data_IF_668471637765
#
_entry.id   IF_668471637765
#
_cell.length_a   1.000
_cell.length_b   1.000
_cell.length_c   1.000
_cell.angle_alpha   90.00
_cell.angle_beta   90.00
_cell.angle_gamma   90.00
#
_symmetry.space_group_name_H-M   'P 1'
#
loop_
_entity.id
_entity.type
_entity.pdbx_description
1 polymer ?
#
# COMPACT_ATOMS: atom_id res chain seq x y z
N UNK A 1 -57.09 9.47 11.23
CA UNK A 1 -56.09 9.06 11.83
C UNK A 1 -55.42 8.30 11.46
N UNK A 2 -54.30 7.85 11.66
CA UNK A 2 -53.14 7.86 10.72
C UNK A 2 -53.01 5.94 10.12
N UNK A 3 -52.09 6.86 9.08
CA UNK A 3 -51.39 4.98 8.13
C UNK A 3 -50.63 5.13 8.87
N UNK A 4 -49.75 3.92 8.85
CA UNK A 4 -48.95 3.19 9.32
C UNK A 4 -48.23 2.06 8.41
N UNK A 5 -48.10 2.39 7.33
CA UNK A 5 -46.46 1.84 6.78
C UNK A 5 -45.19 1.43 7.48
N UNK A 6 -44.95 0.57 7.56
CA UNK A 6 -43.44 0.68 7.92
C UNK A 6 -42.40 1.09 6.57
N UNK A 7 -41.75 2.13 6.48
CA UNK A 7 -41.04 2.51 5.25
C UNK A 7 -39.58 1.71 5.13
N UNK A 8 -39.61 1.76 3.72
CA UNK A 8 -38.04 1.07 3.33
C UNK A 8 -36.77 2.19 4.22
N UNK A 9 -36.15 1.57 4.50
CA UNK A 9 -35.03 2.49 5.06
C UNK A 9 -33.35 1.48 4.91
N UNK A 10 -32.79 1.39 3.43
CA UNK A 10 -31.29 1.73 2.99
C UNK A 10 -30.51 0.87 4.15
N UNK A 11 -30.83 -0.34 4.07
CA UNK A 11 -29.76 -1.06 4.49
C UNK A 11 -29.05 -1.17 3.22
N UNK A 12 -27.95 -0.54 3.69
CA UNK A 12 -26.71 -0.98 2.68
C UNK A 12 -26.17 -1.87 2.66
N UNK A 13 -25.68 -2.48 1.19
CA UNK A 13 -25.35 -3.63 1.10
C UNK A 13 -23.80 -3.53 1.84
N UNK A 14 -23.22 -3.37 2.78
CA UNK A 14 -21.89 -3.80 3.06
C UNK A 14 -22.20 -5.12 3.03
N UNK A 15 -20.65 -5.52 2.85
CA UNK A 15 -20.38 -7.15 2.98
C UNK A 15 -20.96 -7.77 1.41
N UNK A 16 -20.33 -7.69 0.09
CA UNK A 16 -19.63 -8.46 -0.18
C UNK A 16 -18.37 -8.59 0.06
N UNK A 17 -17.81 -9.92 0.48
CA UNK A 17 -16.57 -10.46 0.95
C UNK A 17 -15.54 -10.73 0.08
N UNK A 18 -14.88 -10.19 -0.32
CA UNK A 18 -13.68 -10.02 -1.02
C UNK A 18 -12.18 -9.69 -0.38
N UNK A 19 -11.85 -10.62 0.86
CA UNK A 19 -11.19 -10.14 1.46
C UNK A 19 -9.57 -10.13 0.64
N UNK A 20 -9.26 -8.93 0.09
CA UNK A 20 -7.79 -8.33 -0.52
C UNK A 20 -7.05 -8.23 0.88
N UNK A 21 -5.94 -9.46 0.87
CA UNK A 21 -5.03 -9.53 1.99
C UNK A 21 -4.16 -8.02 1.95
N UNK A 22 -4.56 -7.82 3.16
CA UNK A 22 -3.60 -6.70 3.13
C UNK A 22 -2.33 -6.47 4.10
N UNK A 23 -1.93 -7.22 4.35
CA UNK A 23 -0.68 -7.85 4.95
C UNK A 23 0.46 -8.46 3.55
N UNK A 24 1.46 -8.99 3.95
CA UNK A 24 2.83 -9.69 3.18
C UNK A 24 1.77 -11.42 3.27
N UNK A 25 1.76 -11.62 2.03
CA UNK A 25 1.40 -13.61 2.08
C UNK A 25 2.57 -14.28 1.58
N UNK A 26 3.76 -13.55 0.47
CA UNK A 26 4.77 -14.05 0.40
C UNK A 26 6.14 -14.41 1.50
N UNK A 27 6.28 -15.48 2.04
CA UNK A 27 7.84 -15.32 3.03
C UNK A 27 9.25 -14.53 2.90
N UNK A 28 9.44 -14.41 4.01
CA UNK A 28 10.84 -13.61 3.84
C UNK A 28 11.87 -14.28 3.12
N UNK A 29 12.95 -13.45 2.71
CA UNK A 29 13.99 -13.89 1.90
C UNK A 29 13.86 -13.86 0.17
N UNK A 30 12.33 -14.42 -0.08
CA UNK A 30 11.83 -14.33 -1.45
C UNK A 30 11.64 -12.81 -2.26
N UNK A 31 12.36 -12.83 -3.43
CA UNK A 31 12.56 -11.84 -4.54
C UNK A 31 11.02 -11.01 -4.76
N UNK A 32 10.47 -10.42 -4.48
CA UNK A 32 8.98 -9.49 -4.95
C UNK A 32 8.53 -9.27 -5.70
N UNK A 33 9.72 -8.07 -6.29
CA UNK A 33 9.76 -6.92 -7.12
C UNK A 33 10.56 -6.58 -7.73
N UNK A 34 11.89 -7.19 -7.40
CA UNK A 34 13.21 -6.87 -7.76
C UNK A 34 13.78 -8.08 -9.32
N UNK A 35 12.94 -9.09 -9.40
CA UNK A 35 13.59 -9.92 -10.50
C UNK A 35 12.35 -9.29 -11.60
N UNK A 36 11.47 -8.41 -11.27
CA UNK A 36 10.46 -7.68 -12.42
C UNK A 36 11.49 -6.71 -13.48
N UNK A 37 12.33 -6.70 -14.44
CA UNK A 37 12.49 -6.12 -15.38
C UNK A 37 11.94 -5.12 -15.88
N UNK A 38 10.73 -5.03 -15.60
CA UNK A 38 9.86 -3.97 -16.13
C UNK A 38 10.29 -2.70 -14.67
N UNK A 39 10.83 -3.15 -13.97
CA UNK A 39 10.66 -2.19 -12.15
C UNK A 39 12.36 -1.80 -12.22
N UNK A 40 13.14 -2.73 -12.50
CA UNK A 40 14.71 -2.89 -11.59
C UNK A 40 15.84 -2.16 -13.07
N UNK A 41 15.04 -2.12 -14.45
CA UNK A 41 16.46 -2.34 -15.65
C UNK A 41 17.83 -2.80 -15.40
N UNK A 42 19.29 -2.32 -15.49
CA UNK A 42 20.10 -2.76 -15.73
C UNK A 42 21.00 -2.83 -13.57
N UNK A 43 19.84 -2.78 -12.69
CA UNK A 43 20.40 -2.51 -11.38
C UNK A 43 19.69 -3.77 -10.78
N UNK A 44 19.68 -4.75 -10.93
CA UNK A 44 19.33 -6.16 -11.15
C UNK A 44 20.20 -6.95 -10.44
N UNK A 45 21.86 -6.28 -10.68
CA UNK A 45 23.08 -7.06 -9.74
C UNK A 45 23.07 -6.97 -8.43
N UNK A 46 22.57 -5.50 -7.79
CA UNK A 46 22.52 -5.68 -6.46
C UNK A 46 21.68 -6.70 -5.64
N UNK A 47 21.01 -7.19 -5.94
CA UNK A 47 20.10 -8.10 -5.54
C UNK A 47 20.82 -8.52 -3.95
N UNK A 48 20.83 -7.93 -3.36
CA UNK A 48 21.12 -8.26 -1.87
C UNK A 48 19.73 -8.85 -1.08
N UNK A 49 19.72 -10.38 -1.03
CA UNK A 49 18.19 -11.00 -0.11
C UNK A 49 18.71 -11.06 1.21
N UNK A 50 18.16 -11.04 2.06
CA UNK A 50 18.21 -10.90 3.55
C UNK A 50 17.48 -12.18 3.86
N UNK A 51 18.27 -13.01 4.61
CA UNK A 51 17.26 -14.26 4.89
C UNK A 51 17.52 -14.69 6.36
N UNK A 52 16.49 -14.36 6.75
CA UNK A 52 15.94 -14.11 8.36
C UNK A 52 16.68 -15.55 9.39
N UNK A 53 17.01 -16.51 8.40
CA UNK A 53 17.62 -17.72 9.23
C UNK A 53 19.09 -18.17 8.74
N UNK A 54 19.56 -17.33 8.37
CA UNK A 54 21.20 -17.40 8.30
C UNK A 54 22.03 -16.33 8.69
N UNK A 55 22.69 -16.40 9.32
CA UNK A 55 23.51 -15.57 10.41
C UNK A 55 24.36 -14.87 9.71
N UNK A 56 25.17 -14.87 8.43
CA UNK A 56 25.87 -13.92 7.51
C UNK A 56 24.70 -13.07 7.23
N UNK A 57 23.73 -13.66 6.71
CA UNK A 57 22.83 -12.94 6.26
C UNK A 57 22.06 -11.72 6.75
N UNK A 58 21.88 -11.95 8.35
CA UNK A 58 21.52 -11.10 9.53
C UNK A 58 22.72 -10.19 10.27
N UNK A 59 24.01 -10.80 9.51
CA UNK A 59 25.04 -9.50 9.75
C UNK A 59 25.19 -8.29 8.54
N UNK A 60 25.30 -8.78 7.30
CA UNK A 60 24.29 -7.18 6.43
C UNK A 60 23.46 -7.08 6.49
N UNK A 61 22.56 -7.53 7.08
CA UNK A 61 21.11 -6.95 7.30
C UNK A 61 21.41 -6.02 8.67
N UNK A 62 22.02 -6.44 9.45
CA UNK A 62 22.71 -5.71 10.73
C UNK A 62 23.27 -4.29 10.08
N UNK A 63 24.41 -4.51 9.15
CA UNK A 63 25.14 -3.31 8.74
C UNK A 63 24.36 -2.40 7.88
N UNK A 64 23.48 -2.92 6.80
CA UNK A 64 22.53 -2.09 6.30
C UNK A 64 21.65 -1.07 6.45
N UNK A 65 20.78 -1.89 7.80
CA UNK A 65 20.08 -1.24 8.86
C UNK A 65 21.02 -0.09 9.46
N UNK A 66 22.23 -0.19 9.95
CA UNK A 66 22.74 0.68 10.35
C UNK A 66 23.52 1.84 9.77
N UNK A 67 23.69 1.70 8.47
CA UNK A 67 23.70 2.80 7.22
C UNK A 67 22.50 3.43 7.00
N UNK A 68 21.72 2.60 6.86
CA UNK A 68 19.78 3.19 6.60
C UNK A 68 19.37 4.16 7.82
N UNK A 69 20.09 4.03 8.92
CA UNK A 69 19.59 4.83 10.26
C UNK A 69 20.39 5.93 10.00
N UNK A 70 21.97 6.02 10.00
CA UNK A 70 22.90 7.32 9.71
C UNK A 70 22.56 7.98 9.00
N UNK A 71 20.92 7.60 7.84
CA UNK A 71 20.73 8.65 6.62
C UNK A 71 21.63 9.22 5.62
N UNK A 72 23.14 8.16 5.27
CA UNK A 72 23.98 8.31 4.58
C UNK A 72 23.65 8.20 2.85
N UNK A 73 22.33 8.42 2.34
CA UNK A 73 21.69 7.82 1.68
C UNK A 73 21.04 8.99 0.74
N UNK A 74 21.29 8.59 -0.51
CA UNK A 74 20.52 9.38 -1.52
C UNK A 74 19.00 8.98 -1.37
N UNK A 75 18.09 10.03 -2.09
CA UNK A 75 16.80 9.88 -2.52
C UNK A 75 16.38 8.23 -3.43
N UNK A 76 17.04 7.22 -3.56
CA UNK A 76 16.99 6.54 -4.36
C UNK A 76 15.63 5.26 -3.19
N UNK A 77 14.69 5.18 -4.12
CA UNK A 77 13.34 4.36 -3.64
C UNK A 77 14.20 2.97 -3.28
N UNK A 78 14.82 2.35 -4.51
CA UNK A 78 15.27 0.82 -4.24
C UNK A 78 16.38 1.19 -3.15
N UNK A 79 16.96 2.00 -2.13
CA UNK A 79 17.51 1.74 -1.49
C UNK A 79 17.15 1.90 -0.05
N UNK A 80 15.50 2.87 -0.37
CA UNK A 80 15.02 3.07 0.89
C UNK A 80 14.20 1.16 1.38
N UNK A 81 14.05 0.69 0.41
CA UNK A 81 13.07 -0.80 0.08
C UNK A 81 14.01 -1.58 0.68
N UNK A 82 15.31 -1.69 0.22
CA UNK A 82 16.14 -2.61 0.79
C UNK A 82 16.66 -2.22 2.53
N UNK A 83 17.02 -1.12 2.81
CA UNK A 83 16.90 -0.45 4.40
C UNK A 83 15.24 -1.35 5.14
N UNK A 84 14.08 -1.10 4.57
CA UNK A 84 13.25 -1.44 4.79
C UNK A 84 12.82 -3.14 4.82
N UNK A 85 14.16 -3.74 4.15
CA UNK A 85 13.90 -5.17 3.84
C UNK A 85 14.68 -6.12 4.90
N UNK A 86 15.81 -5.03 5.25
CA UNK A 86 16.59 -4.98 6.38
C UNK A 86 16.37 -5.45 7.35
N UNK A 87 15.54 -3.96 7.64
CA UNK A 87 14.77 -3.72 9.22
C UNK A 87 13.94 -5.51 9.64
N UNK A 88 13.17 -5.53 8.31
CA UNK A 88 12.17 -7.03 8.28
C UNK A 88 12.86 -7.92 8.87
N UNK A 89 13.54 -8.68 8.31
CA UNK A 89 15.17 -9.96 7.83
C UNK A 89 15.16 -9.84 9.52
N UNK A 90 16.16 -8.93 9.98
CA UNK A 90 16.68 -8.75 11.81
C UNK A 90 15.35 -9.33 12.47
N UNK A 91 14.29 -8.39 12.19
CA UNK A 91 13.22 -8.34 13.54
C UNK A 91 13.06 -10.09 13.10
N UNK A 92 12.74 -10.81 12.26
CA UNK A 92 12.68 -12.07 11.76
C UNK A 92 13.37 -13.32 12.41
N UNK A 93 14.71 -12.71 12.11
CA UNK A 93 15.68 -13.50 12.66
C UNK A 93 16.17 -13.37 14.09
N UNK A 94 16.15 -12.00 14.86
CA UNK A 94 16.39 -12.07 16.45
C UNK A 94 14.99 -12.06 17.12
N UNK A 95 13.83 -12.64 16.46
CA UNK A 95 12.32 -12.76 17.15
C UNK A 95 11.92 -11.31 17.93
N UNK A 96 12.48 -10.27 17.61
CA UNK A 96 11.96 -9.21 18.50
C UNK A 96 12.92 -7.71 18.32
N UNK A 97 11.65 -6.73 17.79
CA UNK A 97 12.37 -5.53 17.80
C UNK A 97 13.45 -4.54 18.44
N UNK A 98 13.36 -5.16 20.26
CA UNK A 98 14.39 -4.51 20.80
C UNK A 98 16.12 -5.67 20.36
N UNK A 99 16.02 -6.91 20.37
CA UNK A 99 17.14 -7.37 19.73
C UNK A 99 17.62 -7.11 18.36
N UNK A 100 16.59 -6.75 17.27
CA UNK A 100 16.99 -6.31 16.08
C UNK A 100 17.77 -4.89 16.36
N UNK A 101 17.27 -3.97 17.21
CA UNK A 101 17.93 -2.65 17.40
C UNK A 101 19.13 -2.68 17.91
N UNK A 102 19.22 -3.13 19.12
CA UNK A 102 20.90 -4.31 19.88
C UNK A 102 21.95 -4.49 18.96
N UNK A 103 21.28 -5.61 17.98
CA UNK A 103 22.25 -6.18 16.43
C UNK A 103 22.55 -5.06 15.91
N UNK A 104 21.57 -3.99 15.71
CA UNK A 104 22.10 -3.27 14.84
C UNK A 104 23.00 -2.33 14.95
N UNK A 105 22.63 -1.50 16.21
CA UNK A 105 22.93 -0.50 16.89
C UNK A 105 23.07 1.03 16.13
N UNK A 106 23.64 1.65 17.05
CA UNK A 106 23.88 3.06 16.35
C UNK A 106 22.70 3.64 16.78
N UNK A 107 22.36 4.77 15.36
CA UNK A 107 21.08 5.19 15.51
C UNK A 107 19.96 4.14 14.93
N UNK A 108 20.06 3.08 14.91
CA UNK A 108 19.04 1.83 14.26
C UNK A 108 18.08 1.70 15.55
N UNK A 109 17.16 2.77 16.06
CA UNK A 109 16.74 3.05 17.24
C UNK A 109 14.90 1.69 17.13
N UNK A 110 14.66 0.93 17.85
CA UNK A 110 13.41 0.16 18.18
C UNK A 110 12.53 0.89 17.36
N UNK A 111 11.63 2.27 17.81
CA UNK A 111 11.48 2.80 16.17
C UNK A 111 11.42 3.10 14.94
N UNK A 112 12.71 2.83 14.87
CA UNK A 112 13.09 3.36 13.15
C UNK A 112 12.54 1.56 12.81
N UNK A 113 13.48 0.73 13.40
CA UNK A 113 12.80 -0.84 12.85
C UNK A 113 11.72 -0.79 12.63
N UNK A 114 10.90 -0.82 13.58
CA UNK A 114 9.32 -1.12 13.64
C UNK A 114 8.81 -0.35 12.10
N UNK A 115 9.08 1.09 12.12
CA UNK A 115 8.56 2.00 10.67
C UNK A 115 8.94 1.15 9.51
N UNK A 116 10.10 1.01 9.40
CA UNK A 116 10.56 0.31 8.28
C UNK A 116 10.13 -1.17 8.28
N UNK A 117 10.26 -2.03 9.00
CA UNK A 117 9.56 -3.39 8.71
C UNK A 117 8.17 -3.15 8.34
N UNK A 118 7.55 -2.57 8.89
CA UNK A 118 6.31 -2.52 8.06
C UNK A 118 5.82 -2.22 6.94
N UNK A 119 6.92 -0.57 6.45
CA UNK A 119 7.19 -0.35 5.02
C UNK A 119 6.93 -1.72 4.06
N UNK A 120 7.88 -2.79 4.48
CA UNK A 120 8.09 -4.10 3.82
C UNK A 120 6.99 -4.98 3.77
N UNK A 121 6.44 -4.93 5.11
CA UNK A 121 4.99 -5.94 4.98
C UNK A 121 3.43 -5.15 4.30
N UNK A 122 4.40 -3.68 3.45
CA UNK A 122 2.87 -3.63 2.77
C UNK A 122 2.73 -4.45 1.85
N UNK A 123 1.16 -4.79 1.03
CA UNK A 123 1.38 -5.42 -0.04
C UNK A 123 1.94 -4.96 -1.48
N UNK A 124 2.28 -6.45 -1.81
CA UNK A 124 3.30 -6.08 -3.18
C UNK A 124 2.52 -5.17 -4.30
N UNK A 125 1.26 -5.03 -4.24
CA UNK A 125 0.78 -4.26 -5.09
C UNK A 125 1.39 -2.67 -4.83
N UNK A 126 1.51 -2.10 -3.68
CA UNK A 126 1.83 -1.15 -3.18
C UNK A 126 3.13 -0.52 -3.06
N UNK A 127 4.38 -2.06 -2.81
CA UNK A 127 5.32 -2.05 -2.92
C UNK A 127 5.66 -1.78 -4.21
N UNK A 128 4.92 -2.23 -5.45
CA UNK A 128 5.57 -2.02 -6.07
C UNK A 128 5.64 -0.79 -6.71
N UNK A 129 4.66 0.43 -6.66
CA UNK A 129 4.42 1.60 -6.93
C UNK A 129 5.43 2.44 -5.80
N UNK A 130 5.84 2.24 -5.07
CA UNK A 130 7.22 2.77 -4.07
C UNK A 130 8.28 2.61 -5.25
N UNK A 131 8.56 1.25 -5.76
CA UNK A 131 9.45 0.82 -6.79
C UNK A 131 9.85 1.48 -7.74
N UNK A 132 8.57 1.95 -8.39
CA UNK A 132 8.53 2.51 -9.71
C UNK A 132 8.72 4.29 -9.57
N UNK A 133 8.47 4.76 -8.42
CA UNK A 133 8.52 5.74 -7.50
C UNK A 133 7.43 6.74 -7.51
N UNK A 134 6.13 6.41 -7.85
CA UNK A 134 4.46 6.52 -7.48
C UNK A 134 4.09 6.68 -6.51
N UNK A 135 4.98 6.16 -5.69
CA UNK A 135 4.37 6.14 -4.16
C UNK A 135 5.53 6.42 -3.35
N UNK A 136 6.24 8.06 -3.14
CA UNK A 136 7.10 8.33 -1.80
C UNK A 136 7.41 7.31 -0.93
N UNK A 137 8.68 6.63 -0.60
CA UNK A 137 8.86 5.94 0.19
C UNK A 137 8.72 6.56 2.07
N UNK A 138 8.79 7.76 1.69
CA UNK A 138 7.67 9.38 3.15
C UNK A 138 6.29 9.01 3.05
N UNK A 139 5.65 8.75 1.76
CA UNK A 139 4.12 8.65 1.85
C UNK A 139 4.28 6.83 2.04
N UNK A 140 5.25 6.00 1.81
CA UNK A 140 4.24 4.27 2.33
C UNK A 140 4.64 3.96 3.36
N UNK A 141 5.53 5.23 4.42
CA UNK A 141 6.08 5.00 5.71
C UNK A 141 4.27 5.41 6.67
N UNK A 142 3.82 6.10 5.98
CA UNK A 142 2.58 6.47 6.52
C UNK A 142 0.91 5.26 6.64
N UNK A 143 1.02 5.30 5.19
CA UNK A 143 0.27 3.49 4.87
C UNK A 143 0.66 2.79 5.16
N UNK A 144 1.88 2.26 5.81
CA UNK A 144 2.21 1.14 5.86
C UNK A 144 1.96 1.37 8.12
N UNK A 145 1.08 2.43 8.55
CA UNK A 145 0.68 2.63 9.80
C UNK A 145 -1.02 2.44 9.68
N UNK A 146 -1.73 2.49 8.59
CA UNK A 146 -2.91 2.03 8.72
C UNK A 146 -3.24 0.99 8.70
N UNK A 147 -4.06 0.60 9.29
CA UNK A 147 -4.71 -1.35 9.91
C UNK A 147 -5.68 -1.54 8.27
N UNK A 148 -5.58 -2.98 8.46
CA UNK A 148 -6.85 -3.56 7.21
C UNK A 148 -6.98 -3.19 5.82
N UNK A 149 -7.96 -3.00 5.24
CA UNK A 149 -8.46 -2.32 4.44
C UNK A 149 -7.67 -0.92 3.97
N UNK A 150 -8.52 -0.39 4.58
CA UNK A 150 -8.01 1.40 4.79
C UNK A 150 -6.59 1.48 4.01
N UNK A 151 -5.61 0.57 4.61
CA UNK A 151 -3.97 0.90 3.92
C UNK A 151 -4.28 0.17 2.23
N UNK A 152 -4.99 -0.45 2.11
CA UNK A 152 -4.70 -0.11 0.39
C UNK A 152 -5.28 0.74 -0.71
N UNK A 153 -6.70 0.79 0.41
CA UNK A 153 -7.41 1.93 -0.25
C UNK A 153 -6.92 3.87 -0.01
N UNK A 154 -5.78 3.80 0.69
CA UNK A 154 -5.23 4.91 0.95
C UNK A 154 -4.02 5.11 -0.14
N UNK A 155 -3.62 4.08 -0.39
CA UNK A 155 -2.41 4.12 -0.94
C UNK A 155 -2.79 4.10 -2.75
N UNK A 156 -4.51 3.56 -3.02
CA UNK A 156 -4.88 3.74 -4.61
C UNK A 156 -5.04 5.48 -4.05
N UNK A 157 -5.43 5.82 -2.95
CA UNK A 157 -5.98 7.58 -3.90
C UNK A 157 -4.98 8.29 -3.44
N UNK A 158 -3.78 7.32 -2.65
CA UNK A 158 -2.59 8.97 -2.86
C UNK A 158 -1.95 8.54 -4.83
N UNK A 159 -2.52 7.44 -5.19
CA UNK A 159 -2.11 8.05 -6.43
C UNK A 159 -3.23 8.48 -7.70
N UNK A 160 -4.35 8.38 -7.29
CA UNK A 160 -5.24 8.83 -8.08
C UNK A 160 -5.58 10.45 -7.96
N UNK A 161 -5.33 10.57 -6.50
CA UNK A 161 -5.75 12.25 -5.99
C UNK A 161 -4.36 12.66 -5.99
N UNK A 162 -3.33 12.74 -6.35
CA UNK A 162 -2.18 12.93 -6.00
C UNK A 162 -1.90 13.80 -4.71
N UNK A 163 -2.08 12.43 -3.77
CA UNK A 163 -2.13 13.46 -2.69
C UNK A 163 -0.18 13.42 -1.90
N UNK A 164 0.12 14.76 -1.66
CA UNK A 164 1.43 14.88 -1.13
C UNK A 164 1.52 14.35 -0.16
N UNK A 165 2.43 13.93 0.86
CA UNK A 165 3.08 13.26 1.87
C UNK A 165 2.55 14.07 3.43
N UNK A 166 2.35 14.90 3.01
CA UNK A 166 1.65 15.66 4.23
C UNK A 166 0.38 15.88 3.76
N UNK A 167 -0.75 15.20 3.05
CA UNK A 167 -1.75 14.64 3.29
C UNK A 167 -1.99 13.23 3.24
N UNK A 168 -1.31 12.22 3.20
CA UNK A 168 -1.75 10.99 3.72
C UNK A 168 -0.92 10.98 4.89
N UNK A 169 0.25 11.67 5.29
CA UNK A 169 0.57 11.53 7.04
C UNK A 169 -1.27 12.55 7.99
N UNK A 170 -1.67 13.37 7.64
CA UNK A 170 -2.90 13.46 7.53
C UNK A 170 -4.26 12.47 7.80
N UNK A 171 -4.32 11.92 6.50
CA UNK A 171 -5.07 10.89 6.43
C UNK A 171 -4.72 10.14 7.21
N UNK A 172 -4.15 9.12 7.35
CA UNK A 172 -3.22 8.06 8.15
C UNK A 172 -3.75 7.94 9.57
N UNK A 173 -3.50 9.40 10.09
CA UNK A 173 -3.71 10.12 11.76
C UNK A 173 -5.32 9.54 11.64
N UNK A 174 -6.16 10.34 10.85
CA UNK A 174 -7.07 10.60 11.26
C UNK A 174 -8.47 8.97 10.85
N UNK A 175 -7.08 8.26 10.22
CA UNK A 175 -8.03 7.06 10.16
C UNK A 175 -7.36 5.96 11.46
N UNK A 176 -6.44 5.76 11.89
CA UNK A 176 -6.23 5.70 12.89
C UNK A 176 -6.67 6.08 14.42
N UNK A 177 -7.17 6.91 14.05
CA UNK A 177 -8.10 7.95 15.53
C UNK A 177 -9.84 7.37 15.01
N UNK A 178 -9.94 6.69 14.12
CA UNK A 178 -11.25 5.93 14.00
C UNK A 178 -12.36 6.95 12.82
N UNK A 179 -11.59 6.98 12.48
CA UNK A 179 -12.30 8.32 11.07
C UNK A 179 -12.13 7.58 9.81
N UNK A 180 -13.40 6.95 9.27
CA UNK A 180 -13.50 6.35 8.12
C UNK A 180 -13.02 6.47 6.83
N UNK A 181 -12.16 5.62 6.40
CA UNK A 181 -11.14 6.53 5.33
C UNK A 181 -12.08 6.57 3.98
N UNK A 182 -13.18 7.22 3.75
CA UNK A 182 -13.88 7.58 2.64
C UNK A 182 -13.73 9.09 3.00
N UNK A 183 -14.47 9.29 4.38
CA UNK A 183 -14.95 10.76 5.15
C UNK A 183 -13.43 11.16 5.11
N UNK A 184 -12.14 10.63 5.70
CA UNK A 184 -11.23 11.26 5.71
C UNK A 184 -10.12 11.86 4.57
N UNK A 185 -10.73 10.80 2.86
CA UNK A 185 -10.37 11.31 2.09
C UNK A 185 -11.02 12.46 1.59
N UNK A 186 -12.48 12.46 1.82
CA UNK A 186 -13.40 13.76 0.69
C UNK A 186 -12.33 14.93 1.52
N UNK A 187 -12.19 15.50 2.67
CA UNK A 187 -11.32 16.26 3.13
C UNK A 187 -10.37 17.10 2.38
N UNK A 188 -9.55 16.08 1.48
CA UNK A 188 -8.59 16.48 0.97
C UNK A 188 -8.99 16.08 -0.86
N UNK A 189 -10.20 16.67 -1.04
CA UNK A 189 -10.97 16.67 -2.95
C UNK A 189 -10.71 15.21 -3.06
N UNK A 190 -10.67 14.07 -2.43
CA UNK A 190 -10.40 12.75 -2.83
C UNK A 190 -11.23 12.17 -3.01
N UNK A 191 -12.51 11.24 -3.92
CA UNK A 191 -13.75 10.35 -3.51
C UNK A 191 -13.09 9.18 -3.92
N UNK A 192 -13.19 8.75 -2.79
CA UNK A 192 -12.42 7.26 -2.85
C UNK A 192 -13.44 6.27 -4.33
N UNK A 193 -12.36 5.54 -4.65
CA UNK A 193 -13.34 4.45 -6.15
C UNK A 193 -13.51 5.46 -7.34
N UNK A 194 -13.06 6.85 -7.77
CA UNK A 194 -12.83 8.05 -8.68
C UNK A 194 -11.27 7.87 -9.36
N UNK A 195 -11.94 7.24 -10.70
CA UNK A 195 -10.42 6.47 -11.34
C UNK A 195 -10.84 7.62 -12.80
N UNK A 196 -10.03 8.14 -13.09
CA UNK A 196 -10.03 8.62 -14.75
C UNK A 196 -9.25 7.15 -16.07
N UNK A 197 -9.90 7.27 -16.73
CA UNK A 197 -9.96 5.90 -17.67
C UNK A 197 -10.15 6.51 -18.82
N UNK A 198 -9.41 6.36 -19.90
CA UNK A 198 -8.98 6.13 -21.23
C UNK A 198 -9.56 5.02 -21.80
N UNK A 199 -10.62 4.92 -22.16
CA UNK A 199 -11.46 3.63 -23.41
C UNK A 199 -11.21 3.69 -24.63
N UNK A 200 -11.24 2.76 -25.54
CA UNK A 200 -10.68 2.42 -26.78
C UNK A 200 -12.45 3.47 -27.72
N UNK A 201 -12.36 4.02 -28.72
CA UNK A 201 -13.51 4.74 -28.89
C UNK A 201 -14.56 3.56 -29.13
N UNK A 202 -14.62 2.34 -29.60
CA UNK A 202 -15.72 1.17 -29.70
C UNK A 202 -16.12 1.31 -28.23
N UNK A 203 -15.47 0.88 -27.58
CA UNK A 203 -16.09 0.44 -26.27
C UNK A 203 -16.60 1.81 -24.85
N UNK A 204 -16.10 3.20 -25.58
CA UNK A 204 -16.63 4.56 -25.23
C UNK A 204 -18.01 4.62 -25.83
N UNK A 205 -18.25 4.58 -27.17
CA UNK A 205 -19.61 4.24 -27.78
C UNK A 205 -20.59 3.47 -27.33
N UNK A 206 -19.89 2.39 -26.86
CA UNK A 206 -20.98 1.14 -26.71
C UNK A 206 -21.54 1.39 -25.22
N UNK A 207 -20.42 1.77 -24.27
CA UNK A 207 -20.63 2.45 -22.90
C UNK A 207 -21.60 3.46 -22.99
N UNK A 208 -21.64 4.17 -23.53
CA UNK A 208 -22.52 5.50 -23.93
C UNK A 208 -23.80 5.12 -23.99
N UNK A 209 -23.56 4.39 -25.05
CA UNK A 209 -24.95 3.79 -25.64
C UNK A 209 -25.89 2.84 -24.89
N UNK A 210 -25.17 2.32 -24.46
CA UNK A 210 -25.92 1.42 -23.52
C UNK A 210 -26.52 1.68 -22.44
N UNK A 211 -25.56 2.90 -21.56
CA UNK A 211 -25.57 3.68 -20.31
C UNK A 211 -26.98 4.63 -20.67
N UNK A 212 -27.17 5.32 -21.58
CA UNK A 212 -28.49 5.68 -22.42
C UNK A 212 -29.21 5.35 -22.38
N UNK A 213 -29.69 3.77 -23.16
CA UNK A 213 -30.77 3.35 -23.36
C UNK A 213 -31.47 2.44 -22.24
N UNK A 214 -30.20 2.22 -21.61
CA UNK A 214 -30.74 1.44 -19.97
C UNK A 214 -31.31 2.64 -18.71
N UNK A 215 -31.05 3.72 -18.66
CA UNK A 215 -31.21 5.18 -17.61
C UNK A 215 -30.49 5.22 -16.91
N UNK A 216 -29.08 4.64 -17.32
CA UNK A 216 -27.80 4.44 -16.05
C UNK A 216 -26.63 5.31 -16.36
N UNK A 217 -26.36 5.67 -15.00
CA UNK A 217 -24.70 5.80 -15.30
C UNK A 217 -23.87 4.90 -15.86
N UNK A 218 -22.81 5.82 -16.68
CA UNK A 218 -21.44 4.54 -17.11
C UNK A 218 -20.89 3.94 -15.84
N UNK A 219 -20.30 4.76 -15.24
CA UNK A 219 -19.99 4.01 -14.14
C UNK A 219 -20.53 2.96 -13.34
N UNK A 220 -21.78 2.92 -12.70
CA UNK A 220 -22.75 1.85 -12.68
C UNK A 220 -22.37 0.12 -13.70
N UNK A 221 -22.31 0.53 -15.55
CA UNK A 221 -22.30 -0.68 -16.32
C UNK A 221 -20.52 -0.81 -16.22
N UNK A 222 -19.67 0.05 -15.64
CA UNK A 222 -18.48 -0.12 -15.59
C UNK A 222 -18.15 -1.10 -14.20
N UNK A 223 -18.87 -0.43 -12.94
CA UNK A 223 -18.65 -1.37 -11.62
C UNK A 223 -19.24 -2.63 -11.70
N UNK A 224 -20.64 -3.08 -12.07
CA UNK A 224 -21.19 -4.06 -12.44
C UNK A 224 -20.17 -5.64 -13.64
N UNK A 225 -19.69 -4.71 -14.35
CA UNK A 225 -18.90 -5.46 -15.68
C UNK A 225 -17.49 -5.93 -14.79
N UNK A 226 -16.85 -5.24 -13.86
CA UNK A 226 -15.63 -5.36 -13.29
C UNK A 226 -16.35 -6.14 -11.69
N UNK A 227 -17.02 -6.02 -11.37
CA UNK A 227 -17.65 -7.10 -10.09
C UNK A 227 -17.48 -8.71 -11.07
N UNK A 228 -18.83 -8.93 -11.75
CA UNK A 228 -18.66 -10.05 -12.54
C UNK A 228 -17.30 -10.82 -13.02
N UNK A 229 -16.39 -9.38 -13.61
CA UNK A 229 -14.86 -9.86 -14.09
C UNK A 229 -14.25 -10.71 -12.73
N UNK A 230 -14.40 -10.14 -11.41
CA UNK A 230 -13.68 -10.79 -10.46
C UNK A 230 -14.21 -11.42 -9.60
N UNK A 231 -15.41 -11.57 -9.95
CA UNK A 231 -15.97 -13.55 -9.01
C UNK A 231 -15.15 -13.90 -9.80
#
# INVERSE_FOLDING_TARGET
MTDNRPGEGSNRRAENGRSVPTDRESPVGAPVIRGDESVTGTRAREAVQFDPDDADSLADAAETVRRFAAGKTTDDHLYMLRGAAACAALVRGEGSYKAAAERAGGEATVSFIRKWARVHDLPRSVRKQVALGQIAPTAAKHIARVGGEARLLLAWATLDGDLTVRDVRSIASKVNDGVPIDRALIKHDVVLGELELTLSPTTYRDLRRRASIEGVEPGQLVTDALEHYFE
#
